data_IF_155190266339
#
_entry.id   IF_155190266339
#
_cell.length_a   1.000
_cell.length_b   1.000
_cell.length_c   1.000
_cell.angle_alpha   90.00
_cell.angle_beta   90.00
_cell.angle_gamma   90.00
#
_symmetry.space_group_name_H-M   'P 1'
#
loop_
_entity.id
_entity.type
_entity.pdbx_description
1 polymer ?
#
# COMPACT_ATOMS: atom_id res chain seq x y z
N UNK A 1 -27.43 17.64 13.05
CA UNK A 1 -27.02 17.98 11.63
C UNK A 1 -26.25 16.24 10.92
N UNK A 2 -26.58 15.28 10.67
CA UNK A 2 -25.82 14.36 9.95
C UNK A 2 -25.11 14.81 9.06
N UNK A 3 -23.86 14.47 8.88
CA UNK A 3 -23.26 14.94 8.26
C UNK A 3 -22.99 13.57 7.09
N UNK A 4 -23.70 13.96 5.93
CA UNK A 4 -23.73 13.19 4.48
C UNK A 4 -22.22 13.18 4.31
N UNK A 5 -21.66 11.58 5.24
CA UNK A 5 -20.51 11.45 4.14
C UNK A 5 -20.68 10.81 3.20
N UNK A 6 -20.00 10.97 1.92
CA UNK A 6 -20.31 10.91 0.52
C UNK A 6 -18.69 10.43 -0.11
N UNK A 7 -18.16 9.37 0.82
CA UNK A 7 -17.19 8.80 0.26
C UNK A 7 -17.38 7.17 -0.29
N UNK A 8 -16.83 6.26 -0.67
CA UNK A 8 -16.99 4.95 -0.69
C UNK A 8 -17.66 4.24 -0.20
N UNK A 9 -18.64 3.90 -0.19
CA UNK A 9 -19.31 2.66 1.32
C UNK A 9 -18.95 1.61 0.95
N UNK A 10 -18.03 0.93 2.05
CA UNK A 10 -17.74 -0.49 1.92
C UNK A 10 -18.67 -1.01 2.72
N UNK A 11 -18.72 -2.08 2.91
CA UNK A 11 -19.83 -3.14 3.55
C UNK A 11 -18.37 -3.47 5.07
N UNK A 12 -19.34 -3.57 6.03
CA UNK A 12 -18.73 -4.35 6.47
C UNK A 12 -17.74 -5.50 6.66
N UNK A 13 -18.98 -6.57 6.06
CA UNK A 13 -18.13 -7.55 5.48
C UNK A 13 -16.81 -7.80 4.84
N UNK A 14 -16.51 -6.25 3.53
CA UNK A 14 -15.31 -6.24 2.81
C UNK A 14 -14.62 -5.97 3.85
N UNK A 15 -14.50 -4.76 4.78
CA UNK A 15 -13.74 -4.60 5.87
C UNK A 15 -13.01 -5.53 6.82
N UNK A 16 -14.46 -6.48 7.24
CA UNK A 16 -13.74 -7.57 8.21
C UNK A 16 -12.75 -8.52 6.99
N UNK A 17 -12.76 -8.64 5.79
CA UNK A 17 -12.27 -9.52 5.06
C UNK A 17 -10.51 -8.93 4.77
N UNK A 18 -11.08 -7.37 4.08
CA UNK A 18 -9.53 -6.53 3.65
C UNK A 18 -8.53 -6.57 4.74
N UNK A 19 -9.27 -6.38 6.11
CA UNK A 19 -8.32 -6.13 6.84
C UNK A 19 -8.13 -7.67 7.84
N UNK A 20 -8.89 -8.61 7.79
CA UNK A 20 -8.83 -10.46 8.43
C UNK A 20 -9.28 -9.90 9.95
N UNK A 21 -11.00 -9.09 9.92
CA UNK A 21 -10.84 -9.19 11.39
C UNK A 21 -11.95 -10.05 12.03
N UNK A 22 -12.21 -11.44 11.34
CA UNK A 22 -12.99 -12.26 11.55
C UNK A 22 -13.23 -12.95 12.89
N UNK A 23 -11.82 -13.39 12.91
CA UNK A 23 -11.45 -13.91 14.26
C UNK A 23 -11.35 -12.42 15.69
N UNK A 24 -11.16 -11.25 15.42
CA UNK A 24 -11.07 -10.30 16.70
C UNK A 24 -12.69 -9.93 16.61
N UNK A 25 -13.99 -10.11 16.05
CA UNK A 25 -14.81 -9.96 16.08
C UNK A 25 -15.87 -10.04 18.13
N UNK A 26 -15.04 -10.78 18.70
CA UNK A 26 -15.87 -11.40 19.72
C UNK A 26 -14.85 -10.58 20.53
N UNK A 27 -13.69 -10.09 20.32
CA UNK A 27 -12.69 -9.86 21.54
C UNK A 27 -12.90 -8.56 22.01
N UNK A 28 -12.45 -7.85 22.84
CA UNK A 28 -12.59 -6.94 23.57
C UNK A 28 -11.33 -5.69 23.08
N UNK A 29 -11.53 -4.75 23.10
CA UNK A 29 -10.36 -3.34 22.93
C UNK A 29 -9.11 -3.90 23.67
N UNK A 30 -9.29 -4.10 24.93
CA UNK A 30 -8.16 -4.39 25.69
C UNK A 30 -7.04 -5.67 25.56
N UNK A 31 -7.94 -6.23 24.62
CA UNK A 31 -7.37 -7.89 24.15
C UNK A 31 -6.74 -8.03 22.86
N UNK A 32 -6.68 -6.90 22.42
CA UNK A 32 -6.10 -6.53 20.88
C UNK A 32 -4.48 -6.23 21.35
N UNK A 33 -3.35 -7.05 20.25
CA UNK A 33 -2.37 -6.47 20.26
C UNK A 33 -2.35 -5.44 19.26
N UNK A 34 -1.04 -4.67 19.17
CA UNK A 34 -1.14 -3.06 18.61
C UNK A 34 -1.67 -3.31 16.98
N UNK A 35 -0.67 -3.99 16.85
CA UNK A 35 -1.55 -4.16 14.52
C UNK A 35 -2.77 -4.62 14.60
N UNK A 36 -4.00 -5.76 15.77
CA UNK A 36 -5.14 -5.60 15.72
C UNK A 36 -5.67 -4.38 16.10
N UNK A 37 -5.40 -3.78 16.71
CA UNK A 37 -6.00 -2.82 17.52
C UNK A 37 -6.06 -1.56 16.16
N UNK A 38 -4.46 -1.36 15.34
CA UNK A 38 -4.65 -0.47 14.41
C UNK A 38 -5.78 -0.78 13.13
N UNK A 39 -5.07 -2.59 12.60
CA UNK A 39 -6.36 -2.85 11.61
C UNK A 39 -7.65 -2.48 11.82
N UNK A 40 -8.53 -2.52 13.32
CA UNK A 40 -9.81 -2.45 14.06
C UNK A 40 -9.87 -1.00 13.29
N UNK A 41 -8.53 0.11 13.76
CA UNK A 41 -8.99 1.50 13.77
C UNK A 41 -9.16 1.84 12.26
N UNK A 42 -8.21 0.95 11.50
CA UNK A 42 -8.47 1.72 10.23
C UNK A 42 -9.94 1.04 9.77
N UNK A 43 -9.98 -0.29 9.76
CA UNK A 43 -11.35 -0.33 9.50
C UNK A 43 -12.72 0.60 9.76
N UNK A 44 -12.68 0.88 11.07
CA UNK A 44 -13.97 1.59 11.24
C UNK A 44 -13.61 3.03 11.19
N UNK A 45 -12.68 3.40 10.53
CA UNK A 45 -12.46 4.89 9.92
C UNK A 45 -13.09 4.67 8.82
N UNK A 46 -13.03 3.76 7.96
CA UNK A 46 -13.76 3.67 6.91
C UNK A 46 -14.75 2.94 6.12
N UNK A 47 -15.24 2.05 7.50
CA UNK A 47 -16.59 2.36 7.95
C UNK A 47 -17.54 3.48 7.57
N UNK A 48 -16.87 4.37 8.02
CA UNK A 48 -17.85 6.18 7.91
C UNK A 48 -17.88 6.02 6.77
N UNK A 49 -17.34 5.68 5.90
CA UNK A 49 -17.35 6.29 4.52
C UNK A 49 -16.37 7.75 3.96
N UNK A 50 -15.68 8.02 4.48
CA UNK A 50 -14.77 8.92 4.68
C UNK A 50 -14.48 9.64 3.01
N UNK A 51 -14.29 10.77 2.46
CA UNK A 51 -14.00 11.18 1.47
C UNK A 51 -12.70 11.41 1.01
N UNK A 52 -11.70 11.30 2.15
CA UNK A 52 -10.47 11.66 2.09
C UNK A 52 -9.96 10.35 3.75
N UNK A 53 -8.71 10.14 3.19
CA UNK A 53 -8.12 9.55 4.38
C UNK A 53 -6.82 10.26 4.81
N UNK A 54 -6.92 10.58 6.19
CA UNK A 54 -5.67 10.85 6.46
C UNK A 54 -4.86 9.94 7.30
N UNK A 55 -3.89 9.64 7.26
CA UNK A 55 -2.45 8.69 8.01
C UNK A 55 -1.24 9.19 8.08
N UNK A 56 -1.47 9.18 9.41
CA UNK A 56 -0.06 10.04 10.64
C UNK A 56 0.80 8.80 10.79
N UNK A 57 2.56 8.20 10.05
CA UNK A 57 2.93 6.92 11.00
C UNK A 57 1.82 5.84 10.96
N UNK A 58 0.97 5.25 10.39
CA UNK A 58 -0.14 4.43 10.78
C UNK A 58 0.40 2.94 10.78
N UNK A 59 1.55 2.72 10.22
CA UNK A 59 2.55 1.52 10.51
C UNK A 59 3.85 1.43 11.34
N UNK A 60 4.08 2.93 11.72
CA UNK A 60 4.95 3.17 12.77
C UNK A 60 5.54 1.93 13.85
N UNK A 61 4.50 1.65 14.86
CA UNK A 61 4.17 0.72 16.08
C UNK A 61 3.74 -0.81 15.63
N UNK A 62 3.89 -1.30 14.32
CA UNK A 62 3.33 -2.60 14.23
C UNK A 62 4.36 -3.77 13.20
N UNK A 63 4.45 -4.39 13.75
CA UNK A 63 5.48 -5.57 13.10
C UNK A 63 5.41 -6.06 11.53
N UNK A 64 6.57 -6.77 11.56
CA UNK A 64 7.03 -6.51 9.45
C UNK A 64 5.60 -6.82 8.81
N UNK A 65 5.18 -8.25 9.45
CA UNK A 65 4.07 -8.99 9.01
C UNK A 65 3.07 -8.45 8.79
N UNK A 66 2.21 -7.81 9.67
CA UNK A 66 1.15 -7.12 10.31
C UNK A 66 1.06 -5.74 9.40
N UNK A 67 2.17 -5.36 9.03
CA UNK A 67 2.53 -3.92 8.29
C UNK A 67 2.16 -4.46 6.89
N UNK A 68 2.84 -5.91 6.15
CA UNK A 68 2.46 -5.92 4.99
C UNK A 68 1.16 -6.31 4.32
N UNK A 69 0.42 -6.79 5.34
CA UNK A 69 -1.12 -7.13 5.08
C UNK A 69 -1.90 -6.04 5.19
N UNK A 70 -1.61 -4.82 6.34
CA UNK A 70 -2.42 -3.37 6.08
C UNK A 70 -1.93 -2.47 5.00
N UNK A 71 -0.74 -2.69 4.24
CA UNK A 71 -0.46 -1.69 3.53
C UNK A 71 -0.72 -2.49 2.15
N UNK A 72 -1.13 -3.98 2.34
CA UNK A 72 -1.77 -4.39 1.38
C UNK A 72 -3.35 -4.06 0.97
N UNK A 73 -3.82 -4.21 2.15
CA UNK A 73 -5.54 -3.50 2.20
C UNK A 73 -5.49 -1.99 1.97
N UNK A 74 -4.36 -1.43 2.23
CA UNK A 74 -4.63 0.13 1.47
C UNK A 74 -4.24 0.45 0.52
N UNK A 75 -3.86 -0.38 -0.31
CA UNK A 75 -3.27 -0.58 -1.76
C UNK A 75 -4.39 -1.23 -2.87
N UNK A 76 -5.30 -2.11 -2.14
CA UNK A 76 -6.84 -2.62 -2.17
C UNK A 76 -7.24 -1.52 -2.52
N UNK A 77 -7.84 -1.01 -1.16
CA UNK A 77 -8.52 -0.02 -1.08
C UNK A 77 -8.75 1.52 -1.92
N UNK A 78 -7.50 2.00 -2.36
CA UNK A 78 -6.44 2.57 -3.28
C UNK A 78 -7.18 2.38 -4.53
N UNK A 79 -6.81 1.67 -4.52
CA UNK A 79 -7.31 0.68 -6.13
C UNK A 79 -8.63 0.40 -6.71
N UNK A 80 -9.28 -0.25 -6.02
CA UNK A 80 -10.85 -0.47 -5.70
C UNK A 80 -11.76 0.74 -5.67
N UNK A 81 -11.55 1.39 -4.62
CA UNK A 81 -12.54 2.97 -4.32
C UNK A 81 -12.51 3.83 -5.04
N UNK A 82 -11.16 4.09 -5.46
CA UNK A 82 -10.33 5.36 -5.75
C UNK A 82 -10.79 6.41 -4.52
N UNK A 83 -10.38 5.98 -3.57
CA UNK A 83 -10.45 6.74 -2.21
C UNK A 83 -8.74 7.78 -2.33
N UNK A 84 -9.20 9.20 -2.24
CA UNK A 84 -7.74 9.94 -2.39
C UNK A 84 -7.53 9.74 -0.82
N UNK A 85 -5.90 9.37 -0.40
CA UNK A 85 -5.28 9.04 0.57
C UNK A 85 -3.94 10.50 0.95
N UNK A 86 -3.96 10.90 2.10
CA UNK A 86 -2.46 11.87 2.86
C UNK A 86 -2.10 10.98 3.54
N UNK A 87 -0.67 10.06 3.07
CA UNK A 87 -0.27 9.15 3.89
C UNK A 87 1.29 10.26 4.11
N UNK A 88 1.40 10.18 5.47
CA UNK A 88 3.00 10.45 6.09
C UNK A 88 3.75 9.23 6.87
N UNK A 89 4.60 8.99 5.93
CA UNK A 89 5.25 7.99 6.91
C UNK A 89 7.08 8.65 6.68
N UNK A 90 7.82 8.23 7.26
CA UNK A 90 9.62 8.17 7.22
C UNK A 90 10.26 6.88 6.12
N UNK A 91 9.19 5.82 6.23
CA UNK A 91 9.56 4.52 5.32
C UNK A 91 9.18 4.30 4.00
N UNK A 92 10.24 4.33 3.11
CA UNK A 92 10.20 4.20 1.57
C UNK A 92 9.48 3.50 1.11
N UNK A 93 9.61 2.16 1.71
CA UNK A 93 8.95 1.27 0.99
C UNK A 93 7.40 1.30 1.06
N UNK A 94 6.94 1.81 2.05
CA UNK A 94 5.42 2.45 2.14
C UNK A 94 5.05 3.05 1.29
N UNK A 95 5.83 4.38 1.08
CA UNK A 95 5.79 5.74 0.01
C UNK A 95 6.06 5.01 -1.29
N UNK A 96 6.36 4.48 -1.81
CA UNK A 96 7.04 3.48 -2.75
C UNK A 96 5.54 2.93 -3.59
N UNK A 97 5.55 2.18 -2.68
CA UNK A 97 4.27 0.66 -2.97
C UNK A 97 2.56 2.24 -3.05
N UNK A 98 2.34 2.78 -2.20
CA UNK A 98 1.20 3.64 -1.79
C UNK A 98 0.95 4.70 -2.89
N UNK A 99 2.28 5.49 -3.07
CA UNK A 99 2.31 6.84 -3.47
C UNK A 99 1.90 6.87 -4.70
N UNK A 100 1.11 8.05 -5.34
CA UNK A 100 1.15 8.35 -6.53
C UNK A 100 2.29 10.26 -7.09
N UNK A 101 2.09 10.76 -5.84
CA UNK A 101 2.39 11.86 -5.87
C UNK A 101 3.51 12.19 -4.03
N UNK A 102 4.56 12.07 -4.18
CA UNK A 102 5.25 12.68 -3.04
C UNK A 102 5.70 14.54 -2.98
N UNK A 103 5.57 14.03 -1.78
CA UNK A 103 6.03 15.23 -0.90
C UNK A 103 7.16 15.48 0.05
N UNK A 104 8.56 15.66 -0.31
CA UNK A 104 9.67 15.79 0.85
C UNK A 104 9.90 16.73 1.43
N UNK A 105 9.46 16.76 2.66
CA UNK A 105 9.08 17.92 3.68
C UNK A 105 10.58 18.06 4.74
N UNK A 106 11.38 19.02 4.77
CA UNK A 106 12.24 18.82 5.96
C UNK A 106 12.42 20.21 6.22
N UNK A 107 12.68 20.76 7.69
CA UNK A 107 12.34 21.90 8.18
C UNK A 107 11.46 22.73 8.39
N UNK A 108 10.43 21.91 8.22
CA UNK A 108 8.99 22.42 7.69
C UNK A 108 8.54 23.39 6.77
N UNK A 109 9.19 22.92 5.51
CA UNK A 109 9.37 23.26 4.36
C UNK A 109 9.09 22.50 3.24
N UNK A 110 8.40 22.08 2.28
CA UNK A 110 8.44 21.10 0.94
C UNK A 110 9.92 21.81 0.20
N UNK A 111 10.58 20.58 0.21
CA UNK A 111 11.75 20.72 -0.60
C UNK A 111 11.64 19.91 -1.94
N UNK A 112 10.77 19.11 -2.09
CA UNK A 112 10.33 18.52 -3.07
C UNK A 112 8.92 17.95 -2.96
N UNK A 113 8.44 18.46 -4.62
CA UNK A 113 7.09 18.08 -4.69
C UNK A 113 7.05 17.42 -6.21
N UNK A 114 6.91 16.12 -5.87
CA UNK A 114 6.62 15.39 -7.50
C UNK A 114 6.06 13.76 -7.42
N UNK A 115 5.41 13.51 -9.21
CA UNK A 115 4.95 12.24 -9.28
C UNK A 115 6.31 10.87 -8.31
N UNK A 116 5.53 9.93 -8.23
CA UNK A 116 6.14 8.56 -8.17
C UNK A 116 7.39 8.27 -9.38
N UNK A 117 6.56 8.30 -10.25
CA UNK A 117 7.16 8.35 -11.24
C UNK A 117 8.72 9.11 -11.73
N UNK A 118 8.28 10.43 -11.70
CA UNK A 118 9.67 11.15 -11.52
C UNK A 118 10.64 10.81 -10.58
N UNK A 119 10.51 10.41 -9.51
CA UNK A 119 11.38 10.79 -8.03
C UNK A 119 12.26 9.20 -8.42
N UNK A 120 11.22 8.41 -8.95
CA UNK A 120 11.82 6.87 -9.14
C UNK A 120 12.84 7.09 -9.88
N UNK A 121 12.58 7.75 -11.14
CA UNK A 121 13.91 7.71 -12.24
C UNK A 121 15.01 8.67 -12.11
N UNK A 122 15.25 9.36 -10.72
CA UNK A 122 16.30 10.39 -10.05
C UNK A 122 16.79 9.32 -9.76
N UNK A 123 18.19 8.79 -10.28
CA UNK A 123 19.16 7.67 -9.94
C UNK A 123 20.07 8.51 -8.93
N UNK A 124 20.14 9.84 -8.74
CA UNK A 124 20.94 10.55 -7.69
C UNK A 124 20.07 10.60 -6.24
N UNK A 125 18.57 10.79 -6.36
CA UNK A 125 17.94 10.49 -5.40
C UNK A 125 17.91 9.22 -4.49
N UNK A 126 17.21 8.09 -5.33
CA UNK A 126 17.08 7.17 -5.07
C UNK A 126 18.47 5.86 -3.71
N UNK A 127 19.95 6.82 -4.84
CA UNK A 127 20.67 6.40 -3.98
C UNK A 127 21.22 6.66 -2.49
N UNK A 128 20.67 7.76 -2.73
CA UNK A 128 20.71 9.01 -1.15
C UNK A 128 20.29 8.13 -0.35
N UNK A 129 19.15 7.60 -0.77
CA UNK A 129 17.96 7.11 0.58
C UNK A 129 18.80 5.66 1.18
N UNK A 130 19.64 5.65 1.86
CA UNK A 130 20.24 4.55 2.50
C UNK A 130 19.19 3.19 2.55
N UNK A 131 18.19 3.73 3.07
CA UNK A 131 17.03 2.76 3.29
C UNK A 131 16.16 2.00 2.21
N UNK A 132 16.20 2.90 0.84
CA UNK A 132 15.50 1.77 0.14
C UNK A 132 16.82 2.23 -1.39
N UNK A 133 17.49 0.72 -1.04
CA UNK A 133 18.15 0.01 -1.95
C UNK A 133 17.05 -0.76 -3.00
N UNK A 134 16.16 0.14 -3.86
CA UNK A 134 15.15 -0.65 -4.43
C UNK A 134 14.57 0.73 -5.92
N UNK A 135 14.11 -0.74 -6.67
CA UNK A 135 13.76 -0.02 -7.84
C UNK A 135 12.00 0.13 -7.70
N UNK A 136 11.60 0.87 -8.13
CA UNK A 136 9.85 0.61 -8.35
C UNK A 136 9.46 0.78 -10.06
N UNK A 137 9.35 -0.16 -10.36
CA UNK A 137 8.48 -0.89 -11.73
C UNK A 137 6.74 -0.43 -11.62
N UNK A 138 6.41 0.10 -12.93
CA UNK A 138 5.15 -0.08 -13.39
C UNK A 138 4.92 -0.90 -14.61
N UNK A 139 4.24 -2.16 -13.90
CA UNK A 139 4.16 -3.14 -15.47
C UNK A 139 2.78 -3.69 -15.30
N UNK A 140 2.69 -4.50 -16.21
CA UNK A 140 1.42 -5.06 -16.30
C UNK A 140 1.35 -6.80 -16.28
N UNK A 141 0.39 -7.65 -15.60
CA UNK A 141 0.30 -9.19 -15.69
C UNK A 141 -0.08 -9.34 -17.13
N UNK A 142 1.12 -11.02 -17.41
CA UNK A 142 1.02 -11.20 -19.10
C UNK A 142 0.32 -12.27 -18.95
N UNK A 143 0.50 -13.12 -17.67
CA UNK A 143 0.40 -14.79 -17.48
C UNK A 143 0.34 -14.85 -16.44
N UNK A 144 -0.77 -15.86 -16.20
CA UNK A 144 -0.11 -16.29 -14.67
C UNK A 144 0.27 -18.09 -15.04
N UNK A 145 0.44 -18.92 -13.85
CA UNK A 145 0.97 -19.98 -13.97
C UNK A 145 0.65 -20.81 -12.84
N UNK A 146 -0.94 -21.05 -12.89
CA UNK A 146 -1.59 -21.46 -11.40
C UNK A 146 -0.63 -22.47 -10.88
N UNK A 147 -0.06 -23.42 -11.94
CA UNK A 147 0.44 -24.72 -10.96
C UNK A 147 1.54 -24.79 -10.50
N UNK A 148 2.28 -23.19 -11.24
CA UNK A 148 3.79 -22.94 -10.31
C UNK A 148 3.70 -21.99 -9.44
N UNK A 149 2.11 -21.90 -9.20
CA UNK A 149 1.99 -20.19 -8.03
C UNK A 149 3.15 -18.71 -8.87
N UNK A 150 2.75 -18.89 -10.03
CA UNK A 150 3.31 -17.90 -10.37
C UNK A 150 2.67 -16.72 -11.66
N UNK A 151 3.05 -15.77 -11.58
CA UNK A 151 2.10 -14.55 -13.04
C UNK A 151 3.72 -14.09 -13.46
N UNK A 152 3.81 -14.28 -14.85
CA UNK A 152 4.45 -13.52 -15.82
C UNK A 152 4.04 -11.79 -15.77
N UNK A 153 5.00 -10.97 -15.79
CA UNK A 153 4.67 -9.63 -15.63
C UNK A 153 5.77 -8.79 -16.97
N UNK A 154 5.60 -7.95 -17.64
CA UNK A 154 6.43 -7.36 -18.12
C UNK A 154 7.66 -6.41 -18.17
N UNK A 155 8.62 -6.32 -18.55
CA UNK A 155 9.79 -5.57 -18.03
C UNK A 155 9.77 -5.07 -19.40
N UNK A 156 9.97 -4.20 -20.20
CA UNK A 156 10.15 -3.87 -21.19
C UNK A 156 9.71 -4.80 -22.30
N UNK A 157 10.60 -4.85 -22.79
CA UNK A 157 11.12 -6.32 -24.20
C UNK A 157 10.80 -7.65 -23.81
N UNK A 158 11.18 -8.08 -22.25
CA UNK A 158 11.40 -9.16 -21.55
C UNK A 158 10.34 -9.26 -20.54
N UNK A 159 10.12 -10.76 -19.78
CA UNK A 159 9.28 -10.61 -18.90
C UNK A 159 9.74 -11.36 -17.54
N UNK A 160 9.44 -11.32 -16.84
CA UNK A 160 9.49 -11.44 -15.08
C UNK A 160 8.66 -12.42 -14.48
N UNK A 161 9.07 -13.31 -13.76
CA UNK A 161 8.10 -14.52 -12.95
C UNK A 161 8.40 -13.92 -11.68
N UNK A 162 7.26 -13.94 -11.29
CA UNK A 162 7.10 -13.15 -9.46
C UNK A 162 6.26 -14.41 -9.10
N UNK A 163 6.01 -14.47 -7.58
CA UNK A 163 4.99 -15.17 -6.70
C UNK A 163 3.71 -14.67 -7.43
N UNK A 164 2.41 -16.09 -7.49
CA UNK A 164 1.09 -15.69 -7.77
C UNK A 164 0.91 -14.63 -7.07
N UNK A 165 -0.38 -13.17 -8.14
CA UNK A 165 -1.02 -12.44 -7.99
C UNK A 165 -2.31 -12.51 -7.94
N UNK A 166 -3.25 -12.24 -7.17
CA UNK A 166 -4.87 -12.36 -7.94
C UNK A 166 -5.20 -10.83 -8.67
N UNK A 167 -4.77 -10.58 -9.69
CA UNK A 167 -4.71 -9.70 -10.39
C UNK A 167 -5.21 -10.15 -11.73
N UNK A 168 -5.87 -9.63 -12.80
CA UNK A 168 -6.49 -9.90 -13.89
C UNK A 168 -5.09 -10.05 -14.76
N UNK A 169 -4.93 -10.38 -15.81
CA UNK A 169 -4.43 -10.37 -17.05
C UNK A 169 -4.49 -9.05 -17.58
N UNK A 170 -3.21 -8.26 -17.72
CA UNK A 170 -3.59 -6.66 -18.50
C UNK A 170 -3.66 -5.96 -17.36
N UNK A 171 -3.98 -6.20 -15.55
CA UNK A 171 -3.85 -5.03 -14.84
C UNK A 171 -2.27 -4.80 -14.87
N UNK A 172 -2.42 -3.69 -14.38
CA UNK A 172 -1.28 -2.65 -14.03
C UNK A 172 -0.97 -3.02 -12.31
N UNK A 173 0.44 -3.50 -12.47
CA UNK A 173 0.55 -3.71 -11.48
C UNK A 173 1.93 -3.05 -11.20
N UNK A 174 1.93 -2.51 -9.76
CA UNK A 174 3.36 -1.93 -9.12
C UNK A 174 4.60 -3.04 -8.19
N UNK A 175 5.64 -2.88 -8.80
CA UNK A 175 6.70 -3.75 -8.55
C UNK A 175 7.64 -2.89 -7.92
N UNK A 176 8.35 -3.56 -6.58
CA UNK A 176 9.17 -3.00 -5.50
C UNK A 176 10.27 -4.10 -5.28
N UNK A 177 11.47 -3.91 -6.26
CA UNK A 177 12.36 -4.89 -6.58
C UNK A 177 13.79 -4.61 -5.57
N UNK A 178 14.08 -5.30 -4.59
CA UNK A 178 15.00 -5.04 -3.49
C UNK A 178 16.29 -4.91 -4.11
N UNK A 179 17.36 -4.27 -3.81
CA UNK A 179 18.51 -4.75 -3.86
C UNK A 179 19.00 -5.91 -3.79
N UNK A 180 18.83 -6.55 -2.95
CA UNK A 180 18.63 -8.06 -2.72
C UNK A 180 18.35 -9.03 -3.17
N UNK A 181 17.41 -8.40 -4.24
CA UNK A 181 16.55 -9.36 -4.61
C UNK A 181 16.95 -9.98 -6.04
N UNK A 182 18.36 -9.19 -6.60
CA UNK A 182 19.01 -8.80 -7.60
C UNK A 182 20.84 -9.31 -7.13
N UNK A 183 20.74 -10.67 -7.60
CA UNK A 183 21.99 -11.19 -6.95
C UNK A 183 22.40 -12.01 -8.25
#
# INVERSE_FOLDING_TARGET
RKRKHDGPKLSDSTLIEIFELSHLMNRRPDQLSGGEAQRVALARTLANAPRLLLLDEPLAAVDQGTRANILGALIQIKSEFALPMLYVSHQWDEVMLLADHIQIIASGRIERSETLKTLSADFDFVTQQAEFAGAVLMTEVVKHYPEDALTEVGLGRQTVLIPILDRPEGASVRLLIHRQDVS
#
